data_IF_675245580465
#
_entry.id   IF_675245580465
#
_cell.length_a   1.000
_cell.length_b   1.000
_cell.length_c   1.000
_cell.angle_alpha   90.00
_cell.angle_beta   90.00
_cell.angle_gamma   90.00
#
_symmetry.space_group_name_H-M   'P 1'
#
loop_
_entity.id
_entity.type
_entity.pdbx_description
1 polymer ?
#
# COMPACT_ATOMS: atom_id res chain seq x y z
N UNK A 1 -14.86 -14.71 -18.45
CA UNK A 1 -14.61 -15.27 -17.20
C UNK A 1 -13.17 -15.70 -17.78
N UNK A 2 -12.77 -15.43 -16.52
CA UNK A 2 -11.19 -15.20 -17.06
C UNK A 2 -10.38 -16.38 -16.45
N UNK A 3 -9.77 -17.64 -16.66
CA UNK A 3 -9.73 -18.49 -16.32
C UNK A 3 -8.24 -18.95 -15.40
N UNK A 4 -8.08 -18.97 -14.22
CA UNK A 4 -6.60 -18.93 -13.48
C UNK A 4 -5.72 -20.16 -14.24
N UNK A 5 -4.84 -19.95 -14.66
CA UNK A 5 -3.81 -20.91 -15.25
C UNK A 5 -3.71 -21.69 -14.03
N UNK A 6 -3.41 -23.47 -14.56
CA UNK A 6 -3.30 -24.44 -13.15
C UNK A 6 -1.75 -24.38 -12.31
N UNK A 7 -1.23 -23.66 -13.11
CA UNK A 7 0.37 -23.63 -12.61
C UNK A 7 0.29 -22.65 -11.28
N UNK A 8 -0.54 -20.99 -11.58
CA UNK A 8 -0.53 -20.06 -10.47
C UNK A 8 -1.63 -20.32 -9.46
N UNK A 9 -2.39 -21.54 -9.85
CA UNK A 9 -3.89 -21.91 -8.48
C UNK A 9 -2.45 -22.74 -7.99
N UNK A 10 -1.49 -24.13 -8.20
CA UNK A 10 -0.70 -24.92 -7.60
C UNK A 10 0.69 -23.57 -6.74
N UNK A 11 0.80 -22.84 -6.89
CA UNK A 11 1.49 -22.14 -6.73
C UNK A 11 0.68 -21.15 -5.49
N UNK A 12 -0.49 -20.42 -5.40
CA UNK A 12 -1.23 -20.06 -4.38
C UNK A 12 -1.11 -20.94 -3.94
N UNK A 13 -2.06 -22.04 -3.96
CA UNK A 13 -1.87 -23.07 -2.57
C UNK A 13 -0.95 -23.36 -1.75
N UNK A 14 0.53 -23.00 -2.39
CA UNK A 14 1.53 -23.29 -1.87
C UNK A 14 2.03 -22.36 -1.43
N UNK A 15 1.25 -20.44 -1.63
CA UNK A 15 1.80 -19.10 -0.85
C UNK A 15 1.07 -19.06 -0.05
N UNK A 16 -0.25 -19.87 0.43
CA UNK A 16 -1.22 -19.23 1.88
C UNK A 16 -0.51 -19.69 3.03
N UNK A 17 0.02 -20.89 2.98
CA UNK A 17 0.75 -21.55 4.25
C UNK A 17 2.52 -21.28 4.59
N UNK A 18 2.56 -20.87 3.45
CA UNK A 18 4.22 -19.97 3.73
C UNK A 18 3.75 -18.74 4.11
N UNK A 19 3.09 -18.11 3.69
CA UNK A 19 2.47 -16.59 4.04
C UNK A 19 1.73 -16.39 5.58
N UNK A 20 1.13 -17.57 5.95
CA UNK A 20 0.41 -18.20 7.23
C UNK A 20 1.96 -18.17 8.02
N UNK A 21 2.71 -19.04 7.93
CA UNK A 21 4.01 -19.25 8.97
C UNK A 21 4.63 -17.93 8.73
N UNK A 22 5.34 -17.49 7.91
CA UNK A 22 5.67 -15.98 8.37
C UNK A 22 5.29 -14.95 9.25
N UNK A 23 3.69 -14.62 9.07
CA UNK A 23 3.24 -13.93 9.94
C UNK A 23 3.13 -14.41 11.65
N UNK A 24 3.08 -15.73 11.66
CA UNK A 24 3.26 -16.34 13.41
C UNK A 24 4.52 -15.97 13.79
N UNK A 25 5.75 -15.90 12.85
CA UNK A 25 6.71 -15.53 13.44
C UNK A 25 7.16 -14.21 13.46
N UNK A 26 6.62 -13.31 13.05
CA UNK A 26 6.23 -12.00 12.89
C UNK A 26 5.49 -11.52 13.99
N UNK A 27 4.58 -12.40 14.19
CA UNK A 27 3.10 -12.52 15.63
C UNK A 27 4.30 -12.85 17.14
N UNK A 28 4.91 -14.17 16.96
CA UNK A 28 6.10 -14.25 18.04
C UNK A 28 6.96 -13.56 18.32
N UNK A 29 7.59 -12.85 17.31
CA UNK A 29 8.65 -11.70 17.32
C UNK A 29 8.22 -10.09 18.47
N UNK A 30 7.08 -9.72 17.55
CA UNK A 30 6.44 -8.16 17.87
C UNK A 30 5.36 -8.52 19.28
N UNK A 31 5.16 -9.99 19.74
CA UNK A 31 4.00 -10.19 20.94
C UNK A 31 2.75 -9.32 20.80
N UNK A 32 1.90 -9.47 21.56
CA UNK A 32 0.75 -9.09 21.11
C UNK A 32 0.90 -7.44 21.22
N UNK A 33 1.61 -6.42 21.23
CA UNK A 33 1.90 -5.09 20.52
C UNK A 33 1.45 -3.99 21.77
N UNK A 34 1.25 -4.85 22.95
CA UNK A 34 1.15 -4.06 24.07
C UNK A 34 2.64 -3.43 24.84
N UNK A 35 3.38 -3.80 24.19
CA UNK A 35 5.11 -3.67 24.77
C UNK A 35 6.06 -3.09 24.04
N UNK A 36 6.58 -2.73 24.60
CA UNK A 36 8.09 -2.27 23.70
C UNK A 36 8.98 -3.44 23.12
N UNK A 37 9.58 -2.85 21.71
CA UNK A 37 10.00 -3.93 21.36
C UNK A 37 11.22 -3.18 20.20
N UNK A 38 12.57 -4.30 20.54
CA UNK A 38 13.75 -3.67 20.44
C UNK A 38 14.06 -3.14 19.27
N UNK A 39 14.94 -2.02 18.79
CA UNK A 39 14.65 -1.04 17.60
C UNK A 39 14.77 -2.41 15.99
N UNK A 40 15.90 -3.04 16.23
CA UNK A 40 16.48 -3.57 15.36
C UNK A 40 15.14 -5.19 14.74
N UNK A 41 14.17 -5.12 15.91
CA UNK A 41 13.26 -6.35 15.50
C UNK A 41 11.96 -5.31 15.32
N UNK A 42 11.37 -3.97 15.48
CA UNK A 42 10.79 -3.27 14.95
C UNK A 42 11.24 -3.16 13.47
N UNK A 43 11.85 -2.76 12.97
CA UNK A 43 12.31 -2.37 11.60
C UNK A 43 12.59 -3.69 10.78
N UNK A 44 13.24 -4.66 11.80
CA UNK A 44 13.31 -5.94 10.70
C UNK A 44 11.94 -6.52 10.62
N UNK A 45 11.02 -6.73 11.28
CA UNK A 45 9.58 -6.53 11.04
C UNK A 45 8.86 -5.59 10.27
N UNK A 46 8.72 -4.41 9.95
CA UNK A 46 8.60 -3.67 9.44
C UNK A 46 9.03 -3.91 7.94
N UNK A 47 10.20 -4.26 7.56
CA UNK A 47 10.61 -4.05 6.62
C UNK A 47 10.13 -5.44 5.75
N UNK A 48 9.80 -7.02 6.78
CA UNK A 48 9.48 -8.34 6.24
C UNK A 48 7.62 -7.56 5.98
N UNK A 49 7.17 -6.97 6.98
CA UNK A 49 5.73 -6.63 6.84
C UNK A 49 5.18 -6.13 5.52
N UNK A 50 6.30 -5.08 5.02
CA UNK A 50 5.72 -4.08 3.76
C UNK A 50 5.78 -5.13 2.83
N UNK A 51 6.76 -6.42 2.38
CA UNK A 51 7.02 -7.28 1.37
C UNK A 51 5.54 -8.53 1.64
N UNK A 52 5.35 -8.99 3.24
CA UNK A 52 4.25 -9.62 2.85
C UNK A 52 3.09 -8.87 2.59
N UNK A 53 2.18 -7.95 2.67
CA UNK A 53 1.31 -7.14 2.55
C UNK A 53 1.51 -6.96 0.83
N UNK A 54 2.02 -6.31 0.44
CA UNK A 54 2.41 -6.25 -0.98
C UNK A 54 2.50 -7.95 -2.10
N UNK A 55 2.51 -8.81 -1.22
CA UNK A 55 2.62 -10.37 -1.68
C UNK A 55 1.11 -10.80 -1.89
N UNK A 56 0.25 -10.97 -0.33
CA UNK A 56 -1.07 -10.95 0.09
C UNK A 56 -1.78 -10.09 -0.68
N UNK A 57 -1.34 -8.66 -1.48
CA UNK A 57 -2.03 -8.30 -2.36
C UNK A 57 -2.50 -8.92 -3.32
N UNK A 58 -1.43 -9.27 -4.42
CA UNK A 58 -1.11 -10.05 -5.38
C UNK A 58 -2.05 -11.44 -5.22
N UNK A 59 -1.84 -11.96 -4.17
CA UNK A 59 -2.79 -13.03 -4.79
C UNK A 59 -3.89 -13.30 -4.12
N UNK A 60 -4.37 -11.94 -3.24
CA UNK A 60 -5.81 -11.87 -3.54
C UNK A 60 -6.29 -11.21 -4.43
N UNK A 61 -5.01 -10.25 -5.59
CA UNK A 61 -5.85 -10.24 -6.74
C UNK A 61 -5.81 -11.67 -7.80
N UNK A 62 -5.10 -12.26 -7.78
CA UNK A 62 -5.13 -13.54 -8.41
C UNK A 62 -6.22 -13.64 -8.33
N UNK A 63 -6.89 -14.55 -7.07
CA UNK A 63 -8.36 -15.12 -6.64
C UNK A 63 -9.13 -13.86 -7.00
N UNK A 64 -9.15 -12.52 -6.88
CA UNK A 64 -10.43 -12.17 -7.07
C UNK A 64 -10.58 -11.69 -8.86
N UNK A 65 -9.40 -12.42 -9.66
CA UNK A 65 -9.72 -12.54 -11.04
C UNK A 65 -10.82 -13.82 -11.55
N UNK A 66 -10.98 -15.04 -10.60
CA UNK A 66 -11.79 -15.80 -10.89
C UNK A 66 -13.02 -15.53 -10.41
N UNK A 67 -13.47 -14.42 -10.14
CA UNK A 67 -14.81 -13.73 -9.04
C UNK A 67 -15.65 -12.84 -10.16
N UNK A 68 -16.33 -13.47 -10.85
CA UNK A 68 -17.53 -12.49 -11.36
C UNK A 68 -18.16 -11.67 -10.97
N UNK A 69 -18.10 -10.80 -10.75
CA UNK A 69 -18.94 -9.88 -9.67
C UNK A 69 -19.96 -8.74 -10.76
N UNK A 70 -21.02 -8.76 -10.89
CA UNK A 70 -21.65 -7.64 -11.06
C UNK A 70 -22.24 -7.24 -10.45
N UNK A 71 -21.25 -5.48 -10.78
CA UNK A 71 -21.64 -4.26 -9.80
C UNK A 71 -22.91 -3.57 -10.60
N UNK A 72 -23.80 -3.14 -9.55
CA UNK A 72 -25.10 -1.98 -10.12
C UNK A 72 -24.73 -1.15 -8.99
N UNK A 73 -24.74 0.47 -10.01
CA UNK A 73 -24.47 1.60 -9.01
C UNK A 73 -25.73 1.65 -7.98
N UNK A 74 -25.65 1.78 -6.28
CA UNK A 74 -27.43 2.57 -6.13
C UNK A 74 -27.77 3.47 -6.58
N UNK A 75 -28.43 3.09 -7.34
CA UNK A 75 -29.63 4.33 -7.80
C UNK A 75 -29.58 5.36 -6.83
N UNK A 76 -29.54 6.58 -7.64
CA UNK A 76 -29.55 8.12 -7.06
C UNK A 76 -30.49 7.89 -6.16
N UNK A 77 -31.03 7.96 -4.82
CA UNK A 77 -32.06 8.10 -3.85
C UNK A 77 -32.71 9.64 -4.67
N UNK A 78 -33.92 9.42 -5.27
CA UNK A 78 -35.09 10.47 -5.47
C UNK A 78 -34.98 11.17 -4.75
N UNK A 79 -34.59 12.17 -4.01
CA UNK A 79 -34.49 12.28 -2.07
C UNK A 79 -33.50 13.28 -1.38
N UNK A 80 -32.27 12.97 -2.08
CA UNK A 80 -31.15 13.65 -1.19
C UNK A 80 -30.85 15.07 -2.18
N UNK A 81 -31.66 16.07 -1.55
CA UNK A 81 -31.09 17.42 -1.75
C UNK A 81 -29.96 17.27 -1.98
N UNK A 82 -28.75 18.20 -3.33
CA UNK A 82 -27.80 18.33 -3.42
C UNK A 82 -27.43 18.58 -1.95
N UNK A 83 -25.99 18.49 -1.14
CA UNK A 83 -25.78 18.36 -0.11
C UNK A 83 -25.12 19.90 -0.44
N UNK A 84 -25.55 20.77 -0.11
CA UNK A 84 -25.94 22.33 0.04
C UNK A 84 -23.92 22.95 -1.14
N UNK A 85 -23.97 23.62 -1.56
CA UNK A 85 -22.82 24.67 -1.16
C UNK A 85 -23.28 25.40 -0.08
N UNK A 86 -22.12 24.79 1.16
CA UNK A 86 -22.28 25.34 2.16
C UNK A 86 -21.87 27.05 2.14
N UNK A 87 -22.57 27.97 1.88
CA UNK A 87 -22.18 29.56 2.42
C UNK A 87 -21.67 29.69 2.88
N UNK A 88 -20.41 30.63 2.64
CA UNK A 88 -19.23 30.56 3.63
C UNK A 88 -19.46 31.69 4.65
N UNK A 89 -19.74 31.20 5.67
CA UNK A 89 -19.72 31.72 6.76
C UNK A 89 -17.94 32.79 7.22
N UNK A 90 -18.61 34.09 7.03
CA UNK A 90 -17.46 35.10 7.21
C UNK A 90 -17.13 34.66 8.50
N UNK A 91 -15.47 34.34 8.91
CA UNK A 91 -14.60 33.98 9.71
C UNK A 91 -14.24 35.29 10.96
N UNK A 92 -15.25 35.35 11.95
CA UNK A 92 -14.58 35.71 12.91
C UNK A 92 -13.17 35.22 13.79
N UNK A 93 -12.03 36.12 13.74
CA UNK A 93 -10.75 35.60 13.99
C UNK A 93 -10.69 34.56 15.60
N UNK A 94 -10.19 33.21 15.56
CA UNK A 94 -10.00 32.61 16.12
C UNK A 94 -11.03 30.98 16.72
N UNK A 95 -10.61 30.31 15.47
CA UNK A 95 -11.44 28.51 15.95
C UNK A 95 -10.69 27.95 15.38
N UNK A 96 -10.06 26.95 16.03
CA UNK A 96 -8.74 25.71 15.64
C UNK A 96 -9.72 24.56 15.12
N UNK A 97 -9.39 24.57 13.87
CA UNK A 97 -10.09 23.55 12.51
C UNK A 97 -9.30 22.09 12.64
N UNK A 98 -10.49 21.33 13.21
CA UNK A 98 -9.94 19.63 13.09
C UNK A 98 -9.73 19.07 11.37
N UNK A 99 -9.26 18.70 11.52
CA UNK A 99 -8.30 17.74 9.73
C UNK A 99 -9.62 16.94 9.20
N UNK A 100 -9.89 17.57 8.16
CA UNK A 100 -11.53 17.32 7.06
C UNK A 100 -11.33 18.65 5.86
N UNK A 101 -10.41 19.36 5.54
CA UNK A 101 -10.13 20.01 4.26
C UNK A 101 -9.17 19.35 3.47
N UNK A 102 -8.96 18.88 2.63
CA UNK A 102 -7.98 19.24 1.61
C UNK A 102 -7.83 20.72 1.17
N UNK A 103 -6.64 21.29 1.37
CA UNK A 103 -6.76 22.64 0.47
C UNK A 103 -6.18 22.41 -1.04
N UNK A 104 -7.45 23.01 -1.89
CA UNK A 104 -6.58 22.91 -3.14
C UNK A 104 -5.26 23.78 -3.13
N UNK A 105 -4.60 22.46 -2.97
CA UNK A 105 -3.21 23.56 -3.29
C UNK A 105 -2.75 24.40 -3.72
N UNK A 106 -2.80 25.56 -4.13
CA UNK A 106 -1.97 26.70 -4.46
C UNK A 106 -0.44 26.61 -5.32
N UNK A 107 -0.26 26.21 -6.49
CA UNK A 107 0.70 25.40 -6.71
C UNK A 107 2.16 26.74 -7.32
N UNK A 108 1.82 27.63 -6.40
CA UNK A 108 2.62 28.39 -6.40
C UNK A 108 3.23 28.55 -4.86
N UNK A 109 2.87 27.84 -4.30
CA UNK A 109 3.92 27.75 -2.57
C UNK A 109 4.97 27.02 -2.67
N UNK A 110 5.22 26.30 -3.62
CA UNK A 110 6.87 26.47 -3.57
C UNK A 110 8.00 26.90 -3.81
N UNK A 111 7.47 28.03 -3.61
CA UNK A 111 8.76 29.54 -3.65
C UNK A 111 8.92 30.53 -2.12
N UNK A 112 7.87 30.21 -1.25
CA UNK A 112 8.12 30.69 -0.35
C UNK A 112 8.51 30.05 0.85
N UNK A 113 9.60 30.13 1.92
CA UNK A 113 10.16 29.33 2.83
C UNK A 113 9.14 29.71 3.85
N UNK A 114 8.22 29.04 4.09
CA UNK A 114 7.76 28.65 5.02
C UNK A 114 8.52 28.64 6.79
N UNK A 115 8.20 28.99 7.62
CA UNK A 115 8.75 28.29 8.87
C UNK A 115 8.69 26.61 9.11
N UNK A 116 9.84 26.27 8.36
CA UNK A 116 9.38 24.63 8.70
C UNK A 116 9.97 24.39 10.03
N UNK A 117 8.68 23.23 10.05
CA UNK A 117 8.73 22.57 11.87
C UNK A 117 10.26 22.06 11.27
N UNK A 118 11.05 22.02 12.69
CA UNK A 118 12.55 21.94 12.49
C UNK A 118 12.47 19.85 12.63
N UNK A 119 12.79 20.15 11.00
CA UNK A 119 12.84 18.33 10.39
C UNK A 119 14.24 17.86 11.29
N UNK A 120 14.41 17.56 12.06
CA UNK A 120 15.87 16.89 12.38
C UNK A 120 16.28 16.06 11.62
N UNK A 121 17.08 17.00 10.93
CA UNK A 121 18.21 16.35 10.24
C UNK A 121 19.23 15.40 10.82
N UNK A 122 19.31 14.24 11.11
CA UNK A 122 19.99 13.54 12.42
C UNK A 122 21.51 13.61 11.67
N UNK A 123 21.51 13.65 10.42
CA UNK A 123 22.88 14.04 9.56
C UNK A 123 22.64 14.76 7.92
N UNK A 124 23.03 15.80 8.32
CA UNK A 124 22.91 16.91 7.54
C UNK A 124 24.12 16.33 6.50
N UNK A 125 24.42 16.43 5.00
CA UNK A 125 25.40 15.99 4.86
C UNK A 125 26.51 17.36 5.17
N UNK A 126 27.75 16.97 5.68
CA UNK A 126 28.24 17.62 5.75
C UNK A 126 29.13 18.23 4.73
N UNK A 127 29.44 19.19 4.23
CA UNK A 127 29.43 20.09 3.23
C UNK A 127 30.95 20.47 4.01
N UNK A 128 31.82 20.26 3.75
CA UNK A 128 33.71 20.86 4.36
C UNK A 128 33.98 21.99 3.16
N UNK A 129 34.10 22.71 3.83
CA UNK A 129 34.42 23.83 2.98
C UNK A 129 35.93 24.11 3.36
N UNK A 130 36.84 24.23 2.45
CA UNK A 130 38.10 24.71 2.49
C UNK A 130 38.53 25.90 3.62
N UNK A 131 39.44 25.93 4.80
CA UNK A 131 39.17 26.85 5.42
C UNK A 131 38.35 26.99 6.62
N UNK A 132 37.40 26.46 7.08
CA UNK A 132 36.27 26.24 8.09
C UNK A 132 36.82 25.12 8.93
N UNK A 133 36.15 25.68 9.71
CA UNK A 133 36.79 24.73 10.85
C UNK A 133 35.65 23.81 10.68
N UNK A 134 36.18 22.53 11.07
CA UNK A 134 34.89 21.25 10.93
C UNK A 134 34.14 21.79 11.96
N UNK A 135 32.96 21.79 11.34
CA UNK A 135 31.33 21.36 12.41
C UNK A 135 31.52 20.31 13.05
N UNK A 136 31.35 20.62 15.17
CA UNK A 136 31.24 19.80 15.35
C UNK A 136 30.70 18.40 15.18
N UNK A 137 31.06 17.49 15.48
CA UNK A 137 30.09 15.95 15.18
C UNK A 137 29.20 16.30 16.15
N UNK A 138 27.84 15.95 15.42
CA UNK A 138 26.73 16.00 16.16
C UNK A 138 26.50 14.79 17.09
N UNK A 139 26.58 15.25 18.75
CA UNK A 139 26.20 13.57 19.22
C UNK A 139 25.29 12.83 18.91
N UNK A 140 25.97 11.89 19.25
CA UNK A 140 25.30 10.34 18.34
C UNK A 140 23.40 10.77 19.14
N UNK A 141 22.56 11.02 18.34
CA UNK A 141 20.86 10.63 18.92
C UNK A 141 20.78 9.33 19.60
N UNK A 142 20.44 9.76 21.20
CA UNK A 142 19.77 8.50 22.10
C UNK A 142 19.33 7.72 21.06
N UNK A 143 19.66 6.51 20.72
CA UNK A 143 18.80 5.63 19.30
C UNK A 143 18.23 5.11 20.53
N UNK A 144 16.81 5.17 21.01
CA UNK A 144 15.92 4.56 21.31
C UNK A 144 15.82 3.32 21.27
N UNK A 145 16.04 2.47 22.26
CA UNK A 145 16.45 1.01 22.17
C UNK A 145 15.63 0.26 21.97
N UNK A 146 14.11 0.50 22.61
CA UNK A 146 13.23 -0.05 22.40
C UNK A 146 12.11 1.13 21.68
N UNK A 147 10.90 0.61 20.99
CA UNK A 147 9.50 1.12 20.33
C UNK A 147 8.66 0.78 20.50
N UNK A 148 7.84 1.35 20.61
CA UNK A 148 6.02 1.08 20.82
C UNK A 148 5.90 0.11 19.74
N UNK A 149 5.28 -1.22 19.44
CA UNK A 149 5.05 -1.72 18.19
C UNK A 149 3.62 -1.56 18.01
N UNK A 150 2.92 -1.26 18.83
CA UNK A 150 0.87 -1.48 18.89
C UNK A 150 0.76 -1.14 17.23
N UNK A 151 1.30 0.10 16.60
CA UNK A 151 0.92 0.36 15.08
C UNK A 151 1.05 -0.58 14.47
N UNK A 152 2.60 -1.46 14.15
CA UNK A 152 3.05 -2.80 13.46
C UNK A 152 2.38 -3.84 13.73
N UNK A 153 2.08 -4.25 15.26
CA UNK A 153 0.80 -5.01 15.73
C UNK A 153 -0.63 -5.07 14.71
N UNK A 154 -1.11 -4.01 15.16
CA UNK A 154 -2.19 -3.83 14.66
C UNK A 154 -2.22 -3.81 12.80
N UNK A 155 -1.07 -3.46 12.42
CA UNK A 155 -0.84 -3.54 10.65
C UNK A 155 -0.93 -5.27 10.33
N UNK A 156 -0.07 -6.25 11.24
CA UNK A 156 -0.32 -7.51 11.12
C UNK A 156 -1.07 -8.62 11.38
N UNK A 157 -2.17 -8.05 12.66
CA UNK A 157 -3.23 -8.47 12.61
C UNK A 157 -4.35 -8.42 11.34
N UNK A 158 -4.29 -7.22 11.18
CA UNK A 158 -4.82 -6.88 9.59
C UNK A 158 -5.02 -7.97 8.53
N UNK A 159 -3.81 -7.92 8.72
CA UNK A 159 -3.04 -8.79 7.33
C UNK A 159 -3.38 -10.16 7.86
N UNK A 160 -3.60 -11.12 9.01
CA UNK A 160 -3.46 -12.65 9.10
C UNK A 160 -4.76 -12.70 9.33
N UNK A 161 -6.27 -11.49 9.37
CA UNK A 161 -7.44 -11.94 9.12
C UNK A 161 -7.67 -11.75 7.78
N UNK A 162 -7.17 -11.16 6.92
CA UNK A 162 -6.86 -11.27 5.62
C UNK A 162 -6.41 -12.41 4.64
N UNK A 163 -5.70 -13.27 5.31
CA UNK A 163 -5.28 -14.80 5.39
C UNK A 163 -6.04 -15.82 5.76
N UNK A 164 -7.10 -15.15 6.83
CA UNK A 164 -8.21 -16.31 7.54
C UNK A 164 -9.11 -16.54 6.28
N UNK A 165 -9.69 -15.40 6.01
CA UNK A 165 -10.66 -15.16 5.12
C UNK A 165 -10.20 -14.59 3.65
N UNK A 166 -9.27 -15.50 2.57
CA UNK A 166 -8.85 -14.90 1.69
C UNK A 166 -9.65 -14.73 0.50
N UNK A 167 -10.72 -15.60 0.77
CA UNK A 167 -12.35 -15.48 -0.56
C UNK A 167 -12.85 -14.25 -0.20
N UNK A 168 -13.12 -13.77 1.10
CA UNK A 168 -13.84 -12.53 1.52
C UNK A 168 -13.07 -11.26 1.10
N UNK A 169 -11.81 -11.90 0.79
CA UNK A 169 -10.55 -10.29 0.50
C UNK A 169 -10.45 -10.22 -1.08
N UNK A 170 -10.98 -11.87 -1.29
CA UNK A 170 -10.84 -11.29 -3.11
C UNK A 170 -12.56 -10.86 -3.83
N UNK A 171 -13.60 -11.12 -2.79
CA UNK A 171 -14.91 -10.66 -3.55
C UNK A 171 -14.61 -9.24 -3.17
N UNK A 172 -14.19 -8.81 -2.09
CA UNK A 172 -14.04 -7.22 -1.97
C UNK A 172 -13.07 -6.53 -3.05
N UNK A 173 -12.13 -7.65 -3.42
CA UNK A 173 -10.80 -6.92 -4.23
C UNK A 173 -12.02 -6.65 -5.91
N UNK A 174 -12.83 -8.04 -6.12
CA UNK A 174 -13.24 -7.61 -7.52
C UNK A 174 -14.34 -6.62 -7.60
N UNK A 175 -15.05 -6.80 -6.21
CA UNK A 175 -16.32 -5.44 -6.26
C UNK A 175 -15.47 -4.25 -6.68
N UNK A 176 -14.23 -3.70 -5.83
CA UNK A 176 -13.99 -3.10 -6.16
C UNK A 176 -13.30 -2.37 -8.21
N UNK A 177 -12.70 -3.44 -8.49
CA UNK A 177 -12.22 -3.39 -9.83
C UNK A 177 -13.84 -3.24 -10.48
N UNK A 178 -14.69 -3.96 -10.48
CA UNK A 178 -16.78 -3.48 -10.87
C UNK A 178 -16.53 -2.48 -10.72
N UNK A 179 -16.16 -2.13 -9.79
CA UNK A 179 -16.54 -0.20 -9.45
C UNK A 179 -15.91 0.88 -10.00
N UNK A 180 -14.58 0.63 -9.96
CA UNK A 180 -13.68 1.30 -10.57
C UNK A 180 -13.67 1.17 -12.15
N UNK A 181 -14.37 0.08 -13.05
CA UNK A 181 -14.24 0.11 -14.63
C UNK A 181 -15.50 0.85 -14.74
N UNK A 182 -16.37 0.95 -14.04
CA UNK A 182 -17.86 1.71 -14.12
C UNK A 182 -17.33 3.53 -14.13
N UNK A 183 -16.40 3.86 -13.31
CA UNK A 183 -16.05 4.96 -12.57
C UNK A 183 -15.14 5.71 -13.82
N UNK A 184 -14.36 5.06 -14.46
CA UNK A 184 -13.28 5.20 -15.15
C UNK A 184 -14.24 5.96 -16.37
N UNK A 185 -15.15 5.09 -17.05
CA UNK A 185 -15.86 5.83 -18.53
C UNK A 185 -16.27 7.41 -17.99
N UNK A 186 -16.43 7.61 -16.27
CA UNK A 186 -16.74 8.99 -16.13
C UNK A 186 -15.58 10.27 -15.65
N UNK A 187 -14.73 9.82 -15.18
CA UNK A 187 -13.54 10.12 -14.99
C UNK A 187 -12.26 9.58 -14.77
N UNK A 188 -11.16 9.76 -15.49
CA UNK A 188 -9.70 9.41 -15.66
C UNK A 188 -9.49 9.17 -13.92
N UNK A 189 -9.26 7.71 -13.86
CA UNK A 189 -8.74 7.33 -12.37
C UNK A 189 -8.03 5.72 -12.79
N UNK A 190 -6.97 6.04 -11.23
CA UNK A 190 -6.22 4.36 -11.46
C UNK A 190 -7.16 3.39 -11.66
N UNK A 191 -7.03 2.32 -12.71
CA UNK A 191 -7.88 1.08 -12.88
C UNK A 191 -7.43 0.28 -12.27
N UNK A 192 -6.02 0.01 -12.04
CA UNK A 192 -5.25 -1.32 -11.55
C UNK A 192 -5.37 -1.21 -10.12
N UNK A 193 -5.50 -2.46 -9.03
CA UNK A 193 -5.69 -2.38 -7.73
C UNK A 193 -4.05 -2.35 -7.12
N UNK A 194 -3.07 -3.26 -7.82
CA UNK A 194 -1.97 -3.16 -7.56
C UNK A 194 -1.26 -2.34 -8.38
N UNK A 195 0.27 -1.57 -7.62
CA UNK A 195 1.20 -0.53 -8.32
C UNK A 195 1.38 -0.62 -9.62
N UNK A 196 1.81 -0.07 -10.57
CA UNK A 196 2.52 -0.32 -11.63
C UNK A 196 4.16 -0.31 -11.52
N UNK A 197 4.55 -1.22 -12.07
CA UNK A 197 6.25 -1.67 -11.42
C UNK A 197 6.28 -2.73 -10.50
N UNK A 198 7.44 -2.56 -10.00
CA UNK A 198 8.42 -3.20 -8.94
C UNK A 198 7.52 -3.60 -7.68
N UNK A 199 7.32 -4.82 -7.24
CA UNK A 199 6.71 -4.36 -6.03
C UNK A 199 7.39 -3.96 -5.10
N UNK A 200 6.27 -3.46 -4.12
CA UNK A 200 6.95 -2.75 -2.69
C UNK A 200 7.67 -4.01 -1.87
N UNK A 201 8.89 -3.50 -1.79
CA UNK A 201 9.66 -4.02 -0.80
C UNK A 201 10.45 -5.16 -1.32
N UNK A 202 10.39 -4.91 -2.47
CA UNK A 202 10.97 -6.03 -3.30
C UNK A 202 12.60 -5.41 -3.54
N UNK A 203 13.55 -6.51 -3.15
CA UNK A 203 14.74 -6.75 -3.86
C UNK A 203 15.39 -7.69 -4.78
N UNK A 204 16.04 -7.27 -5.92
CA UNK A 204 16.58 -7.55 -6.90
C UNK A 204 17.12 -8.73 -6.06
N UNK A 205 18.72 -8.03 -5.54
CA UNK A 205 19.74 -8.53 -4.72
C UNK A 205 19.42 -10.15 -4.05
N UNK A 206 17.87 -9.72 -3.34
CA UNK A 206 17.70 -10.60 -2.44
C UNK A 206 16.97 -11.96 -2.84
N UNK A 207 16.71 -11.77 -4.06
CA UNK A 207 15.44 -12.58 -4.73
C UNK A 207 16.03 -14.23 -4.59
N UNK A 208 17.53 -14.63 -5.25
CA UNK A 208 18.02 -15.74 -4.87
C UNK A 208 18.36 -16.24 -3.76
N UNK A 209 18.49 -15.27 -2.40
CA UNK A 209 18.94 -15.62 -1.17
C UNK A 209 17.31 -15.93 -0.12
N UNK A 210 16.66 -14.91 -0.68
CA UNK A 210 14.95 -14.76 0.52
C UNK A 210 14.03 -15.25 -0.46
N UNK A 211 13.44 -16.62 0.13
CA UNK A 211 12.26 -17.34 -0.25
C UNK A 211 11.28 -16.28 -0.39
N UNK A 212 10.77 -15.02 0.50
CA UNK A 212 9.99 -14.29 0.69
C UNK A 212 9.45 -13.08 -0.74
N UNK A 213 11.51 -12.88 -1.14
CA UNK A 213 11.55 -12.29 -2.24
C UNK A 213 11.05 -13.18 -3.55
N UNK A 214 11.50 -14.09 -3.82
CA UNK A 214 10.92 -15.23 -4.65
C UNK A 214 10.23 -15.34 -4.98
N UNK A 215 8.71 -15.16 -3.85
CA UNK A 215 7.61 -15.49 -3.67
C UNK A 215 6.67 -14.73 -4.39
N UNK A 216 7.32 -12.85 -3.84
CA UNK A 216 6.56 -11.64 -4.18
C UNK A 216 7.17 -11.31 -6.07
N UNK A 217 8.15 -12.00 -6.22
CA UNK A 217 8.52 -12.24 -7.92
C UNK A 217 7.45 -12.70 -8.35
N UNK A 218 7.35 -13.81 -8.16
CA UNK A 218 6.63 -14.75 -8.63
C UNK A 218 5.17 -14.46 -8.99
N UNK A 219 4.99 -13.86 -7.66
CA UNK A 219 2.95 -13.48 -7.76
C UNK A 219 3.09 -12.21 -8.59
N UNK A 220 4.09 -11.27 -8.75
CA UNK A 220 4.09 -10.26 -9.75
C UNK A 220 4.01 -10.36 -11.19
N UNK A 221 5.03 -11.67 -11.05
CA UNK A 221 4.79 -12.25 -12.61
C UNK A 221 3.51 -13.06 -13.14
N UNK A 222 2.92 -13.55 -12.34
CA UNK A 222 1.38 -14.14 -12.43
C UNK A 222 0.56 -13.09 -12.52
N UNK A 223 0.48 -11.92 -11.57
CA UNK A 223 -0.62 -10.95 -11.88
C UNK A 223 -0.19 -10.15 -13.48
N UNK A 224 1.47 -9.96 -13.66
CA UNK A 224 1.65 -9.76 -14.96
C UNK A 224 0.38 -9.83 -16.04
N UNK A 225 1.21 -11.40 -16.24
CA UNK A 225 0.28 -12.31 -17.30
C UNK A 225 -0.93 -12.41 -17.62
N UNK A 226 -1.57 -12.82 -16.08
CA UNK A 226 -3.24 -12.25 -15.59
C UNK A 226 -3.82 -10.98 -16.64
N UNK A 227 -2.88 -9.87 -16.07
CA UNK A 227 -3.47 -8.09 -16.66
C UNK A 227 -3.43 -8.22 -18.18
N UNK A 228 -1.99 -9.07 -18.98
CA UNK A 228 -1.81 -9.41 -20.44
C UNK A 228 -3.00 -10.07 -20.85
N UNK A 229 -3.62 -11.07 -20.70
CA UNK A 229 -4.84 -12.08 -20.91
C UNK A 229 -5.65 -10.99 -20.63
N UNK A 230 -6.17 -10.62 -19.56
CA UNK A 230 -7.53 -9.90 -18.88
C UNK A 230 -7.54 -8.79 -20.21
N UNK A 231 -6.85 -8.00 -21.01
CA UNK A 231 -6.28 -6.57 -21.32
C UNK A 231 -6.28 -6.77 -22.70
N UNK A 232 -6.30 -8.17 -23.14
CA UNK A 232 -5.92 -7.97 -24.74
C UNK A 232 -7.02 -7.25 -25.48
N UNK A 233 -6.50 -6.57 -26.41
CA UNK A 233 -7.53 -5.42 -27.39
C UNK A 233 -7.68 -6.90 -28.25
N UNK A 234 -8.59 -6.34 -28.58
CA UNK A 234 -9.86 -7.57 -29.34
C UNK A 234 -9.37 -7.76 -30.95
N UNK A 235 -9.11 -8.83 -31.40
CA UNK A 235 -8.53 -9.08 -32.96
C UNK A 235 -8.95 -7.71 -33.99
N UNK A 236 -7.99 -6.95 -34.56
CA UNK A 236 -8.13 -5.79 -35.36
C UNK A 236 -9.40 -6.52 -36.30
N UNK A 237 -10.12 -6.29 -36.63
CA UNK A 237 -11.01 -6.47 -38.35
C UNK A 237 -9.97 -6.98 -39.13
N UNK A 238 -9.99 -8.12 -39.36
CA UNK A 238 -9.27 -8.01 -41.08
C UNK A 238 -9.77 -6.69 -42.30
N UNK A 239 -8.47 -6.23 -42.70
CA UNK A 239 -8.68 -5.58 -43.35
C UNK A 239 -8.71 -6.27 -44.84
N UNK A 240 -10.37 -6.42 -45.37
CA UNK A 240 -10.55 -6.86 -45.95
C UNK A 240 -10.67 -6.02 -47.61
#
# INVERSE_FOLDING_TARGET
MFEMHPVTRRWLEKAWPFVAGLLAQLRASLGDGSGLVPYTVYYGARRKLRILESLVRRMIYLRAMEIDVTWTPPKPSTGQAPHGQKAVPSQAPGARKGPGQLATADTLRLYLPGQRSSIDYTARPSIWLFGTPRAPEPEAPDVLEEVEAGSLARRLARLEASCEDPEKAARRMAMWQARRLKVIREKPCRLHPLRVGRPPGYCRRLRRKDPLQRKLYDAWCFCHWADLDAYKPPPRPASG
#
